data_IF_604488002273
#
_entry.id   IF_604488002273
#
_cell.length_a   1.000
_cell.length_b   1.000
_cell.length_c   1.000
_cell.angle_alpha   90.00
_cell.angle_beta   90.00
_cell.angle_gamma   90.00
#
_symmetry.space_group_name_H-M   'P 1'
#
loop_
_entity.id
_entity.type
_entity.pdbx_description
1 polymer ?
#
# COMPACT_ATOMS: atom_id res chain seq x y z
N UNK A 1 7.21 -27.34 -11.31
CA UNK A 1 7.93 -25.94 -10.52
C UNK A 1 8.89 -25.46 -11.42
N UNK A 2 8.36 -24.08 -11.57
CA UNK A 2 9.50 -22.83 -12.19
C UNK A 2 10.36 -22.32 -10.74
N UNK A 3 11.42 -22.67 -10.62
CA UNK A 3 12.21 -21.91 -9.22
C UNK A 3 11.80 -20.46 -9.62
N UNK A 4 11.58 -19.56 -9.09
CA UNK A 4 11.06 -17.98 -9.07
C UNK A 4 12.87 -17.61 -8.30
N UNK A 5 13.44 -17.53 -9.25
CA UNK A 5 15.08 -17.22 -9.60
C UNK A 5 15.19 -15.92 -10.94
N UNK A 6 14.46 -15.21 -11.08
CA UNK A 6 14.38 -14.39 -12.47
C UNK A 6 15.27 -13.09 -11.81
N UNK A 7 16.28 -12.98 -11.63
CA UNK A 7 17.14 -11.39 -11.41
C UNK A 7 18.31 -11.73 -11.94
N UNK A 8 18.48 -11.07 -13.25
CA UNK A 8 19.50 -10.76 -14.46
C UNK A 8 20.20 -11.23 -15.00
N UNK A 9 20.27 -12.41 -15.99
CA UNK A 9 20.91 -13.05 -16.74
C UNK A 9 19.92 -13.00 -18.02
N UNK A 10 20.93 -12.68 -19.09
CA UNK A 10 20.25 -12.69 -20.46
C UNK A 10 19.75 -14.32 -20.82
N UNK A 11 20.44 -15.28 -20.01
CA UNK A 11 19.66 -16.84 -20.36
C UNK A 11 18.47 -17.20 -19.75
N UNK A 12 18.45 -16.15 -18.32
CA UNK A 12 16.63 -16.36 -17.76
C UNK A 12 15.92 -15.57 -18.41
N UNK A 13 15.94 -14.90 -18.96
CA UNK A 13 15.06 -14.18 -19.99
C UNK A 13 14.52 -15.12 -21.45
N UNK A 14 15.80 -15.60 -21.98
CA UNK A 14 15.58 -16.85 -23.14
C UNK A 14 15.02 -17.67 -22.98
N UNK A 15 15.06 -18.48 -21.57
CA UNK A 15 14.54 -19.47 -21.19
C UNK A 15 12.95 -19.32 -20.87
N UNK A 16 13.00 -18.01 -20.13
CA UNK A 16 11.46 -17.08 -20.17
C UNK A 16 10.71 -17.36 -21.64
N UNK A 17 10.97 -16.59 -22.23
CA UNK A 17 10.36 -16.54 -24.05
C UNK A 17 10.72 -18.05 -24.50
N UNK A 18 11.08 -18.69 -24.22
CA UNK A 18 11.19 -20.20 -24.76
C UNK A 18 10.07 -20.70 -24.21
N UNK A 19 9.94 -20.62 -22.87
CA UNK A 19 8.61 -21.42 -21.92
C UNK A 19 7.62 -20.58 -22.82
N UNK A 20 7.60 -19.45 -22.73
CA UNK A 20 5.97 -18.80 -22.71
C UNK A 20 5.81 -19.12 -24.61
N UNK A 21 6.87 -19.34 -25.29
CA UNK A 21 6.27 -19.76 -27.05
C UNK A 21 5.76 -21.11 -26.74
N UNK A 22 7.02 -22.29 -26.15
CA UNK A 22 6.09 -23.99 -25.73
C UNK A 22 4.91 -24.12 -25.45
N UNK A 23 4.94 -23.22 -24.36
CA UNK A 23 3.40 -23.63 -23.31
C UNK A 23 2.57 -22.55 -23.12
N UNK A 24 2.23 -21.74 -24.85
CA UNK A 24 1.62 -20.25 -25.55
C UNK A 24 -0.20 -20.71 -24.81
N UNK A 25 -0.22 -21.91 -24.99
CA UNK A 25 -1.94 -22.25 -25.10
C UNK A 25 -2.49 -22.54 -23.29
N UNK A 26 -1.43 -22.86 -22.59
CA UNK A 26 -1.61 -23.16 -20.77
C UNK A 26 -0.99 -22.58 -19.65
N UNK A 27 0.03 -21.57 -20.25
CA UNK A 27 0.94 -20.57 -19.43
C UNK A 27 0.88 -19.20 -19.50
N UNK A 28 0.21 -18.37 -18.34
CA UNK A 28 -0.11 -16.90 -17.94
C UNK A 28 1.31 -16.37 -17.80
N UNK A 29 1.75 -15.46 -17.88
CA UNK A 29 2.97 -14.99 -17.17
C UNK A 29 2.58 -13.37 -16.60
N UNK A 30 2.71 -12.75 -15.36
CA UNK A 30 2.55 -11.90 -15.09
C UNK A 30 3.49 -11.42 -14.46
N UNK A 31 4.22 -9.95 -14.55
CA UNK A 31 5.44 -8.88 -14.52
C UNK A 31 4.64 -8.19 -13.71
N UNK A 32 5.39 -7.38 -12.39
CA UNK A 32 5.50 -6.57 -12.19
C UNK A 32 6.26 -5.67 -11.55
N UNK A 33 6.21 -4.71 -11.49
CA UNK A 33 7.53 -3.58 -10.96
C UNK A 33 7.09 -2.27 -11.06
N UNK A 34 8.12 -1.28 -10.89
CA UNK A 34 7.78 0.37 -11.16
C UNK A 34 7.96 0.38 -13.23
N UNK A 35 7.10 1.27 -13.16
CA UNK A 35 6.83 1.87 -14.31
C UNK A 35 8.38 1.92 -15.15
N UNK A 36 9.22 2.89 -14.43
CA UNK A 36 10.48 2.74 -15.76
C UNK A 36 11.32 1.59 -15.95
N UNK A 37 11.12 0.64 -15.00
CA UNK A 37 11.94 -0.26 -14.75
C UNK A 37 11.35 -1.41 -15.51
N UNK A 38 10.07 -1.55 -15.80
CA UNK A 38 9.49 -2.28 -16.77
C UNK A 38 9.43 -1.64 -18.17
N UNK A 39 9.58 -0.23 -18.53
CA UNK A 39 9.70 -0.04 -19.51
C UNK A 39 10.97 0.03 -19.85
N UNK A 40 11.87 -0.08 -19.28
CA UNK A 40 13.32 -0.80 -19.96
C UNK A 40 13.39 -2.41 -20.02
N UNK A 41 12.68 -3.25 -19.18
CA UNK A 41 12.39 -4.36 -19.13
C UNK A 41 12.15 -5.40 -20.60
N UNK A 42 10.98 -4.28 -20.81
CA UNK A 42 10.77 -4.64 -21.96
C UNK A 42 11.38 -4.59 -23.41
N UNK A 43 11.63 -3.15 -23.34
CA UNK A 43 12.40 -2.70 -24.32
C UNK A 43 13.82 -3.18 -24.55
N UNK A 44 14.09 -4.18 -23.26
CA UNK A 44 15.81 -4.60 -23.26
C UNK A 44 15.74 -6.02 -24.09
N UNK A 45 15.06 -6.54 -24.80
CA UNK A 45 14.56 -7.54 -25.90
C UNK A 45 13.28 -7.67 -26.93
N UNK A 46 13.64 -7.61 -28.40
CA UNK A 46 12.35 -7.56 -28.60
C UNK A 46 11.29 -8.88 -28.80
N UNK A 47 11.96 -9.91 -28.58
CA UNK A 47 11.02 -11.27 -28.06
C UNK A 47 10.33 -10.66 -26.86
N UNK A 48 10.63 -9.62 -25.75
CA UNK A 48 9.81 -9.72 -24.70
C UNK A 48 8.70 -8.81 -25.07
N UNK A 49 8.94 -8.06 -25.95
CA UNK A 49 7.93 -6.65 -26.49
C UNK A 49 6.52 -7.37 -26.79
N UNK A 50 7.10 -8.39 -27.83
CA UNK A 50 6.21 -8.88 -28.71
C UNK A 50 5.37 -10.11 -28.02
N UNK A 51 5.87 -10.54 -26.80
CA UNK A 51 4.49 -11.61 -25.92
C UNK A 51 3.92 -10.35 -24.85
N UNK A 52 4.51 -9.30 -24.42
CA UNK A 52 3.85 -9.19 -23.49
C UNK A 52 3.22 -7.82 -23.97
N UNK A 53 1.75 -8.00 -24.53
CA UNK A 53 0.73 -7.31 -24.81
C UNK A 53 -0.40 -6.99 -24.21
N UNK A 54 -0.11 -6.64 -22.57
CA UNK A 54 -1.37 -6.11 -22.02
C UNK A 54 -0.33 -5.19 -20.83
N UNK A 55 -0.55 -4.48 -20.81
CA UNK A 55 0.23 -3.27 -20.01
C UNK A 55 -1.73 -3.01 -18.80
N UNK A 56 -1.21 -2.80 -17.47
CA UNK A 56 -1.94 -2.54 -16.73
C UNK A 56 -1.01 -1.49 -15.71
N UNK A 57 -1.71 -0.45 -15.75
CA UNK A 57 -0.80 0.74 -15.09
C UNK A 57 -1.73 0.88 -13.88
N UNK A 58 -1.18 0.68 -13.25
CA UNK A 58 -1.61 1.08 -11.20
C UNK A 58 -1.19 2.77 -10.95
N UNK A 59 -1.73 3.46 -10.66
CA UNK A 59 -1.31 5.12 -10.49
C UNK A 59 -1.50 5.03 -8.79
N UNK A 60 -1.00 6.01 -8.60
CA UNK A 60 -1.05 6.43 -7.23
C UNK A 60 -2.22 6.66 -6.63
N UNK A 61 -2.72 6.81 -5.51
CA UNK A 61 -3.58 6.88 -4.55
C UNK A 61 -3.84 8.54 -4.60
N UNK A 62 -4.80 9.08 -5.03
CA UNK A 62 -4.88 10.21 -4.53
C UNK A 62 -4.98 10.70 -2.63
N UNK A 63 -5.31 12.14 -2.11
CA UNK A 63 -5.30 11.80 -0.44
C UNK A 63 -6.79 11.58 -0.42
N UNK A 64 -7.89 11.90 -0.77
CA UNK A 64 -9.24 11.36 -1.01
C UNK A 64 -9.09 9.63 -0.78
N UNK A 65 -8.69 9.08 -1.83
CA UNK A 65 -8.84 8.01 -1.99
C UNK A 65 -8.18 7.30 -0.84
N UNK A 66 -6.66 7.58 -0.66
CA UNK A 66 -5.72 7.38 0.35
C UNK A 66 -7.08 7.24 2.19
N UNK A 67 -7.62 8.28 2.09
CA UNK A 67 -9.14 8.76 3.14
C UNK A 67 -9.83 7.71 3.40
N UNK A 68 -10.21 7.88 1.87
CA UNK A 68 -11.43 6.32 2.28
C UNK A 68 -10.72 5.01 2.35
N UNK A 69 -9.33 4.78 1.90
CA UNK A 69 -8.79 3.57 2.54
C UNK A 69 -8.49 3.55 3.73
N UNK A 70 -8.44 4.37 4.46
CA UNK A 70 -7.99 4.64 6.11
C UNK A 70 -9.53 4.64 6.73
N UNK A 71 -10.66 4.70 6.08
CA UNK A 71 -12.16 4.13 6.61
C UNK A 71 -12.94 3.45 6.82
N UNK A 72 -11.97 2.45 5.13
CA UNK A 72 -12.26 1.28 5.19
C UNK A 72 -11.60 0.41 6.17
N UNK A 73 -10.59 0.98 6.56
CA UNK A 73 -10.34 -0.22 7.80
C UNK A 73 -10.39 0.17 9.04
N UNK A 74 -11.01 1.29 9.27
CA UNK A 74 -12.22 2.00 10.42
C UNK A 74 -12.87 1.22 10.51
N UNK A 75 -13.46 0.62 9.36
CA UNK A 75 -15.01 -0.10 9.38
C UNK A 75 -14.93 -1.59 9.40
N UNK A 76 -13.48 -1.93 8.53
CA UNK A 76 -13.27 -3.30 8.66
C UNK A 76 -12.97 -4.03 10.34
N UNK A 77 -12.50 -2.72 10.99
CA UNK A 77 -11.61 -2.69 12.33
C UNK A 77 -13.37 -2.80 13.92
N UNK A 78 -14.39 -2.20 13.07
CA UNK A 78 -15.63 -1.57 14.12
C UNK A 78 -15.03 -0.30 14.71
N UNK A 79 -14.24 0.64 14.23
CA UNK A 79 -13.94 1.52 14.33
C UNK A 79 -14.75 2.59 14.28
N UNK A 80 -15.15 3.48 15.07
CA UNK A 80 -15.79 5.19 15.16
C UNK A 80 -15.01 6.47 15.33
N UNK A 81 -15.15 7.12 14.25
CA UNK A 81 -14.56 8.45 14.47
C UNK A 81 -15.05 9.65 15.06
N UNK A 82 -14.49 10.38 15.61
CA UNK A 82 -14.61 11.81 16.55
C UNK A 82 -14.87 12.43 15.64
N UNK A 83 -15.40 13.72 15.76
CA UNK A 83 -15.47 14.76 15.07
C UNK A 83 -14.06 15.50 14.74
N UNK A 84 -13.70 15.82 13.72
CA UNK A 84 -12.55 16.54 13.08
C UNK A 84 -11.72 15.26 13.29
N UNK A 85 -11.33 14.10 13.37
CA UNK A 85 -10.56 13.02 12.68
C UNK A 85 -10.15 12.89 11.67
N UNK A 86 -10.93 12.92 10.48
CA UNK A 86 -11.02 12.84 9.33
C UNK A 86 -9.93 13.65 8.71
N UNK A 87 -10.61 14.88 9.09
CA UNK A 87 -9.41 16.33 8.69
C UNK A 87 -7.91 16.02 8.89
N UNK A 88 -7.98 15.53 10.39
CA UNK A 88 -6.69 15.42 10.84
C UNK A 88 -5.93 14.12 10.44
N UNK A 89 -6.74 13.04 9.93
CA UNK A 89 -5.63 12.12 9.41
C UNK A 89 -5.69 12.44 8.11
N UNK A 90 -6.62 13.40 7.13
CA UNK A 90 -6.16 14.01 5.18
C UNK A 90 -4.99 14.92 5.47
N UNK A 91 -5.03 15.30 6.73
CA UNK A 91 -3.20 15.75 6.92
C UNK A 91 -2.37 15.56 7.56
N UNK A 92 -2.15 13.70 7.92
CA UNK A 92 -1.57 13.60 8.00
C UNK A 92 -0.94 12.74 7.11
N UNK A 93 -1.86 11.61 6.50
CA UNK A 93 -1.51 11.39 5.05
C UNK A 93 -0.79 12.21 3.97
N UNK A 94 -1.54 13.63 4.14
CA UNK A 94 -0.87 14.31 2.95
C UNK A 94 0.71 14.67 3.33
N UNK A 95 1.14 14.82 4.86
CA UNK A 95 1.99 15.29 4.85
C UNK A 95 3.15 14.04 4.88
N UNK A 96 2.79 13.07 5.52
CA UNK A 96 3.79 11.74 4.95
C UNK A 96 3.71 11.18 3.85
N UNK A 97 2.79 11.85 2.98
CA UNK A 97 2.65 11.63 1.20
C UNK A 97 3.45 12.68 0.53
N UNK A 98 4.26 13.73 1.31
CA UNK A 98 5.18 13.94 0.33
C UNK A 98 6.62 13.60 0.25
N UNK A 99 6.60 12.65 0.08
CA UNK A 99 7.70 11.60 -0.80
C UNK A 99 7.04 9.99 -0.89
N UNK A 100 6.13 10.12 -2.36
CA UNK A 100 5.19 8.88 -2.61
C UNK A 100 5.80 8.27 -2.62
N UNK A 101 7.54 7.70 -3.03
CA UNK A 101 8.32 6.07 -3.47
C UNK A 101 8.34 5.72 -1.87
N UNK A 102 8.85 6.96 -0.23
CA UNK A 102 8.81 6.55 0.82
C UNK A 102 8.14 5.94 1.25
N UNK A 103 6.57 6.69 0.93
CA UNK A 103 5.25 6.67 1.84
C UNK A 103 4.32 5.20 1.39
N UNK A 104 4.46 4.94 -0.03
CA UNK A 104 4.01 3.52 -0.61
C UNK A 104 2.48 3.42 -0.24
N UNK A 105 1.43 4.52 -0.76
CA UNK A 105 0.40 4.20 -1.07
C UNK A 105 -0.15 3.98 0.08
N UNK A 106 -1.38 3.08 -0.40
CA UNK A 106 -2.09 2.30 0.92
C UNK A 106 -1.14 1.17 1.80
N UNK A 107 0.02 1.16 1.59
CA UNK A 107 0.65 0.73 2.64
C UNK A 107 1.46 1.70 3.81
N UNK A 108 1.28 3.11 2.96
CA UNK A 108 1.47 4.35 4.04
C UNK A 108 0.28 4.39 5.30
N UNK A 109 -0.96 4.34 4.40
CA UNK A 109 -2.27 4.68 4.88
C UNK A 109 -2.58 3.62 6.02
N UNK A 110 -1.98 2.60 5.90
CA UNK A 110 -1.99 1.22 6.97
C UNK A 110 -1.07 1.75 8.35
N UNK A 111 0.06 2.05 7.97
CA UNK A 111 0.77 2.56 8.86
C UNK A 111 0.56 3.41 9.91
N UNK A 112 -0.18 4.63 9.16
CA UNK A 112 -0.62 5.38 9.96
C UNK A 112 -2.05 4.95 10.74
N UNK A 113 -3.00 3.94 10.50
CA UNK A 113 -3.67 3.68 11.23
C UNK A 113 -3.29 2.30 12.25
N UNK A 114 -2.16 2.11 12.28
CA UNK A 114 -1.28 0.95 13.05
C UNK A 114 -0.88 2.73 14.12
N UNK A 115 -0.37 3.18 13.91
CA UNK A 115 0.05 4.33 14.85
C UNK A 115 -0.77 5.01 15.39
N UNK A 116 -1.85 5.47 14.89
CA UNK A 116 -3.14 5.76 15.71
C UNK A 116 -3.82 4.58 17.00
N UNK A 117 -3.47 3.24 16.11
CA UNK A 117 -3.95 2.45 17.45
C UNK A 117 -3.40 2.47 18.22
N UNK A 118 -1.99 2.18 18.23
CA UNK A 118 -0.92 2.72 19.29
C UNK A 118 -1.19 3.45 20.25
N UNK A 119 -1.30 4.71 19.84
CA UNK A 119 -1.80 6.03 20.59
C UNK A 119 -3.81 5.89 21.41
N UNK A 120 -4.38 5.11 20.53
CA UNK A 120 -5.37 4.47 21.79
C UNK A 120 -5.21 4.22 22.54
N UNK A 121 -4.66 2.87 22.16
CA UNK A 121 -4.21 1.94 23.00
C UNK A 121 -3.27 2.63 24.34
N UNK A 122 -2.41 3.37 24.09
CA UNK A 122 -1.90 4.29 25.21
C UNK A 122 -2.26 4.83 26.23
N UNK A 123 -3.71 5.91 25.32
CA UNK A 123 -4.84 6.54 26.15
C UNK A 123 -5.73 5.69 26.99
N UNK A 124 -5.83 4.55 26.47
CA UNK A 124 -7.05 3.65 27.18
C UNK A 124 -5.97 3.02 28.20
N UNK A 125 -5.21 2.79 28.27
CA UNK A 125 -4.19 1.89 29.60
C UNK A 125 -4.28 2.95 30.16
N UNK A 126 -3.98 4.14 30.26
CA UNK A 126 -3.95 5.72 31.18
C UNK A 126 -5.07 5.77 32.18
N UNK A 127 -6.52 5.15 31.52
CA UNK A 127 -7.84 5.30 31.81
C UNK A 127 -8.20 4.18 33.18
N UNK A 128 -8.74 4.65 34.13
CA UNK A 128 -8.97 3.78 35.87
C UNK A 128 -10.43 2.70 35.20
N UNK A 129 -11.24 3.38 34.33
CA UNK A 129 -12.26 2.54 33.05
C UNK A 129 -12.30 2.93 32.13
N UNK A 130 -12.80 2.04 31.46
CA UNK A 130 -12.77 2.18 30.10
C UNK A 130 -14.30 1.34 29.42
N UNK A 131 -14.82 2.40 28.72
CA UNK A 131 -16.21 1.62 28.43
C UNK A 131 -16.10 0.56 26.82
N UNK A 132 -17.27 0.43 26.18
CA UNK A 132 -16.90 -0.01 24.80
C UNK A 132 -16.77 1.02 23.92
N UNK A 133 -17.36 1.81 23.95
CA UNK A 133 -17.20 3.57 23.11
C UNK A 133 -16.17 3.47 23.30
N UNK A 134 -15.24 3.91 24.28
CA UNK A 134 -13.87 4.18 24.15
C UNK A 134 -13.27 3.53 23.37
N UNK A 135 -13.58 1.59 23.54
CA UNK A 135 -12.55 0.87 22.74
C UNK A 135 -12.96 0.53 21.48
N UNK A 136 -13.74 1.58 21.11
CA UNK A 136 -14.41 1.79 19.44
C UNK A 136 -14.32 2.60 18.86
N UNK A 137 -13.83 3.82 19.92
CA UNK A 137 -13.72 5.12 19.02
C UNK A 137 -12.70 5.67 19.03
N UNK A 138 -11.21 6.45 17.95
CA UNK A 138 -10.63 7.15 18.02
C UNK A 138 -10.83 8.67 17.81
N UNK A 139 -10.54 9.33 18.66
CA UNK A 139 -10.16 10.67 19.08
C UNK A 139 -9.23 11.13 17.93
N UNK A 140 -9.48 12.82 18.48
CA UNK A 140 -7.88 13.60 17.71
C UNK A 140 -6.79 13.80 18.46
N UNK A 141 -7.18 13.01 20.01
CA UNK A 141 -6.04 13.25 20.78
C UNK A 141 -4.95 11.70 19.87
N UNK A 142 -5.74 10.54 19.43
CA UNK A 142 -4.73 9.50 19.35
C UNK A 142 -4.40 9.75 17.97
N UNK A 143 -4.90 11.10 17.13
CA UNK A 143 -4.30 10.85 15.41
C UNK A 143 -2.75 11.48 16.05
N UNK A 144 -3.37 12.89 16.60
CA UNK A 144 -2.27 13.97 17.26
C UNK A 144 -0.83 13.33 17.90
N UNK A 145 -0.93 12.16 18.96
CA UNK A 145 -0.14 11.49 19.27
C UNK A 145 0.59 11.35 18.33
N UNK A 146 0.21 9.85 17.61
CA UNK A 146 0.40 9.22 16.42
C UNK A 146 1.54 10.09 15.18
N UNK A 147 0.99 11.37 15.52
CA UNK A 147 1.38 12.07 14.31
C UNK A 147 3.31 12.78 15.29
N UNK A 148 3.05 12.77 16.66
CA UNK A 148 4.10 13.14 17.45
C UNK A 148 4.01 14.54 17.93
N UNK A 149 2.80 15.15 17.45
CA UNK A 149 2.63 16.45 18.02
C UNK A 149 1.89 16.99 18.88
N UNK A 150 1.94 15.54 20.24
CA UNK A 150 1.23 15.51 21.23
C UNK A 150 2.79 15.08 21.98
N UNK A 151 3.04 15.33 22.95
CA UNK A 151 3.94 14.62 24.18
C UNK A 151 3.32 14.11 25.34
#
# INVERSE_FOLDING_TARGET
>A
EIPLRLVGSEMCIRDSLKAMEDHRDDLVVIVAGYTDLMDRFIHSNPGLESRFNRFLLFEDYTSDEMLDIFKMQCKKGCYQLSDGVEELVRDYITEENGDPETFGNARGVRNIFEHILVAQNNRLAAMETVTKEDLMTLTQDDVLHARGKLD
#
